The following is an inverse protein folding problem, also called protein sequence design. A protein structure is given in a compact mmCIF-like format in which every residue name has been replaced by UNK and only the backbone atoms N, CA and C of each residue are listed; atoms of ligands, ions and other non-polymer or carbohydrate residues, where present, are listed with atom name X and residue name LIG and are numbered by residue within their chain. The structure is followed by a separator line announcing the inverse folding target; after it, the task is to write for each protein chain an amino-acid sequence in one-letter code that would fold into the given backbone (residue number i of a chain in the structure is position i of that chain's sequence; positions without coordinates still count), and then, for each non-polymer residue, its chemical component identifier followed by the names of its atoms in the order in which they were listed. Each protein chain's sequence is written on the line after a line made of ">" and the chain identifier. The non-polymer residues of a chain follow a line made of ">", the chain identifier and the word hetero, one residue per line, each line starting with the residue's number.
data_IF_205865029757
#
_entry.id   IF_205865029757
#
_cell.length_a   1.000
_cell.length_b   1.000
_cell.length_c   1.000
_cell.angle_alpha   90.00
_cell.angle_beta   90.00
_cell.angle_gamma   90.00
#
_symmetry.space_group_name_H-M   'P 1'
#
loop_
_entity.id
_entity.type
_entity.pdbx_description
1 polymer ?
#
# COMPACT_ATOMS: atom_id res chain seq x y z
N UNK A 1 -19.71 -11.02 -16.39
CA UNK A 1 -18.05 -10.54 -16.71
C UNK A 1 -17.62 -9.85 -15.67
N UNK A 2 -17.51 -10.14 -14.63
CA UNK A 2 -16.81 -8.59 -13.44
C UNK A 2 -15.92 -7.56 -14.27
N UNK A 3 -16.07 -6.79 -14.19
CA UNK A 3 -15.88 -5.13 -14.59
C UNK A 3 -15.10 -4.55 -13.27
N UNK A 4 -14.61 -5.21 -12.34
CA UNK A 4 -14.06 -4.97 -11.05
C UNK A 4 -13.13 -4.53 -10.93
N UNK A 5 -12.22 -4.52 -11.86
CA UNK A 5 -10.73 -4.02 -11.97
C UNK A 5 -9.91 -3.25 -12.79
N UNK A 6 -10.72 -2.40 -13.38
CA UNK A 6 -10.29 -1.46 -14.78
C UNK A 6 -10.30 -0.22 -14.07
N UNK A 7 -8.80 0.74 -13.81
CA UNK A 7 -8.97 1.81 -13.63
C UNK A 7 -9.17 2.92 -14.74
N UNK A 8 -10.08 3.66 -14.61
CA UNK A 8 -10.70 4.53 -15.29
C UNK A 8 -9.82 5.70 -15.72
N UNK A 9 -9.00 6.18 -14.97
CA UNK A 9 -7.63 7.27 -14.62
C UNK A 9 -6.41 6.53 -15.88
N UNK A 10 -6.48 5.15 -15.51
CA UNK A 10 -5.14 4.66 -15.99
C UNK A 10 -6.04 4.59 -17.55
N UNK A 11 -7.20 3.95 -18.08
CA UNK A 11 -7.55 3.92 -19.30
C UNK A 11 -7.31 5.39 -20.02
N UNK A 12 -7.89 6.32 -19.34
CA UNK A 12 -7.62 7.74 -19.95
C UNK A 12 -6.56 7.46 -20.12
N UNK A 13 -5.00 7.67 -19.38
CA UNK A 13 -3.59 7.61 -19.70
C UNK A 13 -3.66 9.22 -18.47
N UNK A 14 -4.63 9.00 -17.70
CA UNK A 14 -4.61 10.51 -16.23
C UNK A 14 -4.53 10.47 -15.18
N UNK A 15 -4.42 11.52 -14.74
CA UNK A 15 -4.11 11.32 -13.33
C UNK A 15 -5.52 11.68 -12.48
N UNK A 16 -5.81 11.11 -11.33
CA UNK A 16 -7.14 11.18 -10.51
C UNK A 16 -7.40 12.54 -10.51
N UNK A 17 -6.24 13.52 -10.65
CA UNK A 17 -6.74 15.07 -10.39
C UNK A 17 -7.08 15.76 -11.82
N UNK A 18 -6.84 14.91 -12.74
CA UNK A 18 -6.94 15.70 -14.08
C UNK A 18 -8.54 17.09 -13.88
N UNK A 19 -8.12 17.79 -14.54
CA UNK A 19 -9.73 18.38 -14.82
C UNK A 19 -10.37 18.20 -15.89
N UNK A 20 -11.22 18.26 -15.95
CA UNK A 20 -12.47 18.13 -17.20
C UNK A 20 -11.59 18.17 -18.36
N UNK A 21 -11.19 19.38 -18.58
CA UNK A 21 -10.17 19.34 -19.74
C UNK A 21 -9.09 18.61 -20.32
N UNK A 22 -8.83 18.22 -19.19
CA UNK A 22 -7.72 16.82 -19.67
C UNK A 22 -8.22 15.93 -19.95
N UNK A 23 -9.40 15.86 -19.10
CA UNK A 23 -10.36 14.25 -19.04
C UNK A 23 -10.86 13.79 -21.16
N UNK A 24 -11.79 15.35 -21.54
CA UNK A 24 -11.90 15.47 -22.77
C UNK A 24 -10.99 15.68 -23.64
N UNK A 25 -9.80 15.83 -23.39
CA UNK A 25 -8.52 16.19 -24.41
C UNK A 25 -8.46 14.81 -24.68
N UNK A 26 -8.13 13.84 -23.80
CA UNK A 26 -7.14 12.54 -23.82
C UNK A 26 -8.18 11.44 -24.11
N UNK A 27 -9.55 12.05 -23.99
CA UNK A 27 -10.77 10.80 -24.77
C UNK A 27 -10.87 11.04 -25.99
N UNK A 28 -10.55 12.01 -26.68
CA UNK A 28 -10.51 12.43 -27.88
C UNK A 28 -9.30 11.82 -29.03
N UNK A 29 -8.32 12.09 -28.26
CA UNK A 29 -6.99 11.77 -28.77
C UNK A 29 -7.05 9.76 -28.36
N UNK A 30 -7.15 9.26 -27.29
CA UNK A 30 -7.41 7.82 -27.43
C UNK A 30 -8.79 7.32 -28.44
N UNK A 31 -9.94 7.87 -28.38
CA UNK A 31 -10.82 7.39 -29.21
C UNK A 31 -10.37 7.67 -30.21
N UNK A 32 -9.82 8.57 -31.11
CA UNK A 32 -8.99 8.38 -32.76
C UNK A 32 -8.50 7.70 -32.70
N UNK A 33 -7.48 7.45 -31.94
CA UNK A 33 -6.43 6.61 -32.15
C UNK A 33 -7.13 4.83 -32.32
N UNK A 34 -7.94 4.40 -31.26
CA UNK A 34 -8.45 3.28 -30.79
C UNK A 34 -9.41 3.25 -31.63
N UNK A 35 -10.36 3.65 -32.45
CA UNK A 35 -11.66 3.85 -33.08
C UNK A 35 -11.15 2.44 -34.37
N UNK A 36 -12.89 1.87 -34.18
CA UNK A 36 -12.63 0.04 -34.72
C UNK A 36 -12.79 0.61 -36.11
N UNK A 37 -13.09 1.95 -36.69
CA UNK A 37 -12.67 1.85 -38.18
C UNK A 37 -10.84 2.05 -38.53
N UNK A 38 -10.19 2.30 -37.47
CA UNK A 38 -8.63 2.38 -37.72
C UNK A 38 -8.08 1.05 -38.36
N UNK A 39 -7.41 1.10 -39.48
CA UNK A 39 -7.14 -0.38 -39.92
C UNK A 39 -5.28 -0.74 -38.94
N UNK A 40 -5.24 -0.11 -38.21
CA UNK A 40 -3.67 -0.70 -37.69
C UNK A 40 -3.86 -0.73 -36.18
N UNK A 41 -4.25 0.30 -35.50
CA UNK A 41 -4.70 0.78 -34.37
C UNK A 41 -6.05 0.80 -33.72
N UNK A 42 -7.04 0.62 -34.86
CA UNK A 42 -8.63 -0.08 -34.05
C UNK A 42 -8.65 -1.44 -33.21
N UNK A 43 -9.44 -1.05 -32.20
CA UNK A 43 -9.92 -2.22 -30.73
C UNK A 43 -10.90 -1.82 -30.51
N UNK A 44 -11.93 -2.68 -30.78
CA UNK A 44 -13.20 -2.18 -30.23
C UNK A 44 -13.23 -2.21 -28.66
N UNK A 45 -12.56 -3.11 -28.04
CA UNK A 45 -12.37 -3.65 -26.88
C UNK A 45 -11.68 -2.85 -25.79
N UNK A 46 -10.54 -1.58 -26.57
CA UNK A 46 -10.48 -0.55 -25.90
C UNK A 46 -11.21 0.78 -26.24
N UNK A 47 -11.61 1.13 -27.44
CA UNK A 47 -12.76 1.59 -27.57
C UNK A 47 -13.87 1.74 -26.67
N UNK A 48 -14.39 0.21 -25.96
CA UNK A 48 -15.46 0.98 -25.50
C UNK A 48 -15.12 1.02 -23.94
N UNK A 49 -13.94 0.62 -23.44
CA UNK A 49 -13.20 0.74 -21.67
C UNK A 49 -12.88 2.93 -22.28
N UNK A 50 -12.43 3.08 -22.96
CA UNK A 50 -12.17 4.75 -23.36
C UNK A 50 -13.51 5.24 -23.15
N UNK A 51 -14.54 4.89 -24.00
CA UNK A 51 -15.49 5.41 -23.98
C UNK A 51 -16.40 5.56 -22.68
N UNK A 52 -16.33 4.73 -21.34
CA UNK A 52 -16.77 3.79 -20.44
C UNK A 52 -16.02 4.93 -19.32
N UNK A 53 -14.62 4.73 -19.46
CA UNK A 53 -14.50 5.56 -18.69
C UNK A 53 -14.02 7.13 -18.57
N UNK A 54 -14.47 7.75 -19.81
CA UNK A 54 -14.77 8.85 -19.83
C UNK A 54 -16.05 9.54 -19.71
N UNK A 55 -17.19 8.66 -19.99
CA UNK A 55 -18.73 8.49 -19.35
C UNK A 55 -18.79 8.88 -17.99
N UNK A 56 -18.03 7.96 -17.30
CA UNK A 56 -18.01 8.27 -15.55
C UNK A 56 -16.95 9.17 -15.25
N UNK A 57 -15.48 9.51 -15.69
CA UNK A 57 -15.06 10.73 -15.49
C UNK A 57 -15.35 11.77 -15.48
N UNK A 58 -16.23 12.33 -16.99
CA UNK A 58 -16.77 13.28 -17.37
C UNK A 58 -17.71 14.13 -16.78
N UNK A 59 -18.78 12.92 -15.86
CA UNK A 59 -19.74 13.83 -14.57
C UNK A 59 -19.25 13.46 -13.40
N UNK A 60 -19.25 14.69 -12.79
CA UNK A 60 -18.89 14.66 -11.49
C UNK A 60 -19.16 14.10 -10.51
N UNK A 61 -20.96 13.76 -10.62
CA UNK A 61 -21.46 12.96 -9.65
C UNK A 61 -21.00 11.46 -9.53
N UNK A 62 -21.06 11.19 -11.20
CA UNK A 62 -20.39 9.52 -11.10
C UNK A 62 -18.81 9.26 -10.86
N UNK A 63 -18.12 10.58 -11.34
CA UNK A 63 -16.30 10.68 -10.95
C UNK A 63 -16.36 10.74 -9.23
N UNK A 64 -17.26 11.80 -8.45
CA UNK A 64 -17.32 11.50 -7.21
C UNK A 64 -17.54 9.82 -6.27
N UNK A 65 -18.79 9.36 -7.08
CA UNK A 65 -18.71 8.23 -6.55
C UNK A 65 -17.64 6.98 -7.02
N UNK A 66 -16.67 6.71 -8.23
CA UNK A 66 -15.81 6.37 -9.04
C UNK A 66 -15.00 6.64 -7.36
N UNK A 67 -14.69 7.64 -7.74
CA UNK A 67 -13.30 8.36 -6.71
C UNK A 67 -13.19 7.82 -5.28
N UNK A 68 -14.83 7.73 -4.78
CA UNK A 68 -14.52 6.84 -3.32
C UNK A 68 -14.65 4.91 -3.52
N UNK A 69 -15.00 4.44 -4.45
CA UNK A 69 -15.06 3.26 -4.74
C UNK A 69 -13.15 3.12 -4.91
N UNK A 70 -13.00 3.98 -5.81
CA UNK A 70 -11.22 4.12 -6.51
C UNK A 70 -10.26 4.29 -5.42
N UNK A 71 -10.41 5.25 -4.56
CA UNK A 71 -9.25 5.34 -2.58
C UNK A 71 -9.94 4.18 -2.47
N UNK A 72 -10.38 3.02 -2.12
CA UNK A 72 -10.25 1.52 -1.59
C UNK A 72 -9.28 1.00 -2.22
N UNK A 73 -9.16 1.35 -3.79
CA UNK A 73 -7.88 0.73 -4.87
C UNK A 73 -6.61 1.86 -4.99
N UNK A 74 -6.87 2.85 -4.36
CA UNK A 74 -5.78 4.00 -4.94
C UNK A 74 -4.58 4.37 -3.65
N UNK A 75 -4.19 3.12 -2.91
CA UNK A 75 -3.31 2.84 -2.15
C UNK A 75 -2.14 2.88 -3.05
N UNK A 76 -1.87 2.73 -4.30
CA UNK A 76 -1.23 2.18 -5.33
C UNK A 76 -0.25 3.07 -5.76
N UNK A 77 0.10 4.62 -5.31
CA UNK A 77 0.92 5.58 -6.31
C UNK A 77 2.14 5.85 -5.00
N UNK A 78 2.58 4.62 -4.59
CA UNK A 78 3.86 4.95 -4.19
C UNK A 78 5.16 5.30 -4.63
N UNK A 79 5.08 5.86 -5.25
CA UNK A 79 7.05 6.46 -5.30
C UNK A 79 7.70 6.15 -6.80
N UNK A 80 7.44 7.48 -7.25
CA UNK A 80 8.81 7.60 -8.09
C UNK A 80 8.65 9.12 -7.62
N UNK A 81 7.92 9.90 -7.05
CA UNK A 81 7.96 11.10 -7.13
C UNK A 81 8.25 11.92 -5.80
N UNK A 82 8.01 11.12 -4.61
CA UNK A 82 7.51 11.88 -2.70
C UNK A 82 8.94 11.61 -2.41
N UNK A 83 10.35 10.60 -3.08
CA UNK A 83 11.71 10.50 -2.29
C UNK A 83 12.13 11.82 -2.44
N UNK A 84 11.78 12.90 -2.65
CA UNK A 84 12.53 14.10 -2.67
C UNK A 84 12.21 15.36 -1.71
N UNK A 85 10.87 15.45 -0.93
CA UNK A 85 10.17 16.31 -0.08
C UNK A 85 9.10 15.91 0.39
N UNK A 86 8.77 15.97 1.71
CA UNK A 86 7.81 16.36 2.81
C UNK A 86 7.08 14.92 3.44
N UNK A 87 7.29 14.51 4.49
CA UNK A 87 6.83 13.56 5.10
C UNK A 87 5.80 14.08 6.16
N UNK A 88 4.79 13.88 5.99
CA UNK A 88 3.52 14.50 7.06
C UNK A 88 2.36 13.46 7.03
N UNK A 89 2.34 12.21 6.12
CA UNK A 89 1.31 11.41 6.53
C UNK A 89 0.77 10.25 6.52
N UNK A 90 2.47 9.34 6.17
CA UNK A 90 2.98 7.63 6.18
C UNK A 90 3.47 7.22 6.71
N UNK A 91 3.42 6.50 7.78
CA UNK A 91 4.09 5.68 8.53
C UNK A 91 5.67 5.65 7.54
N UNK A 92 6.58 5.77 8.33
CA UNK A 92 7.68 6.08 7.59
C UNK A 92 8.40 4.22 7.15
N UNK A 93 9.04 4.19 6.51
CA UNK A 93 9.31 2.61 5.83
C UNK A 93 9.98 2.01 7.24
N UNK A 94 10.88 3.02 7.98
CA UNK A 94 11.32 2.64 9.27
C UNK A 94 10.18 1.70 10.39
N UNK A 95 9.30 2.66 10.31
CA UNK A 95 7.95 2.27 10.70
C UNK A 95 7.05 1.11 10.68
N UNK A 96 6.92 0.86 9.15
CA UNK A 96 6.51 -0.36 8.52
C UNK A 96 7.37 -1.30 9.26
N UNK A 97 8.51 -1.65 8.72
CA UNK A 97 9.16 -2.75 9.04
C UNK A 97 9.26 -2.42 10.73
N UNK A 98 9.60 -1.87 11.76
CA UNK A 98 9.79 -1.95 13.01
C UNK A 98 7.99 -2.85 13.54
N UNK A 99 6.84 -2.78 13.07
CA UNK A 99 5.37 -3.18 13.03
C UNK A 99 5.79 -4.75 12.95
N UNK A 100 6.10 -5.02 11.33
CA UNK A 100 5.87 -6.37 10.90
C UNK A 100 6.83 -7.11 11.71
N UNK A 101 7.92 -6.38 12.07
CA UNK A 101 9.02 -7.27 13.27
C UNK A 101 8.29 -7.86 14.17
N UNK A 102 7.50 -6.53 14.88
CA UNK A 102 7.19 -6.47 16.11
C UNK A 102 5.52 -7.55 16.07
N UNK A 103 5.10 -7.71 15.15
CA UNK A 103 3.75 -8.64 15.04
C UNK A 103 4.28 -10.40 14.96
N UNK A 104 5.53 -10.49 14.17
CA UNK A 104 6.54 -11.67 13.87
C UNK A 104 6.90 -12.16 15.47
N UNK A 105 7.36 -11.46 16.45
CA UNK A 105 7.96 -11.20 17.12
C UNK A 105 6.61 -11.89 18.33
N UNK A 106 6.12 -11.11 18.36
CA UNK A 106 4.72 -11.47 19.63
C UNK A 106 4.23 -12.91 18.92
N UNK A 107 4.00 -13.00 17.69
CA UNK A 107 3.40 -14.31 17.36
C UNK A 107 4.86 -15.59 17.76
N UNK A 108 5.93 -15.54 17.68
CA UNK A 108 6.46 -16.60 18.03
C UNK A 108 7.00 -16.51 19.21
N UNK A 109 6.67 -15.60 20.57
CA UNK A 109 6.83 -15.71 21.92
C UNK A 109 5.46 -15.93 22.05
N UNK A 110 4.60 -15.84 21.34
CA UNK A 110 2.80 -16.54 21.92
C UNK A 110 3.12 -18.06 21.70
N UNK A 111 3.55 -18.43 20.70
CA UNK A 111 3.33 -19.64 19.88
C UNK A 111 4.92 -19.92 19.14
N UNK A 112 5.60 -21.17 19.47
CA UNK A 112 6.47 -21.34 19.31
C UNK A 112 6.58 -22.19 18.13
N UNK A 113 5.42 -23.51 18.49
CA UNK A 113 5.50 -24.49 17.12
C UNK A 113 4.82 -24.13 16.00
N UNK A 114 4.07 -23.30 15.78
CA UNK A 114 3.06 -22.47 14.88
C UNK A 114 3.35 -21.03 14.63
N UNK A 115 4.75 -20.14 14.00
CA UNK A 115 5.27 -18.59 14.42
C UNK A 115 4.90 -17.74 13.60
N UNK A 116 4.63 -18.97 12.54
CA UNK A 116 4.25 -18.11 11.26
C UNK A 116 2.84 -17.30 11.09
N UNK A 117 3.02 -15.77 9.93
CA UNK A 117 2.35 -15.18 9.51
C UNK A 117 1.94 -15.21 7.94
N UNK A 118 0.79 -15.17 7.67
CA UNK A 118 0.54 -15.08 6.25
C UNK A 118 0.27 -13.92 5.68
N UNK A 119 0.55 -13.47 4.33
CA UNK A 119 0.60 -12.15 3.69
C UNK A 119 -0.32 -11.25 4.00
N UNK A 120 -1.82 -11.86 3.89
CA UNK A 120 -3.33 -11.50 4.50
C UNK A 120 -3.78 -10.82 5.20
N UNK A 121 -3.42 -11.69 6.52
CA UNK A 121 -3.60 -11.02 7.72
C UNK A 121 -2.16 -10.37 7.86
N UNK A 122 -0.63 -10.21 7.72
CA UNK A 122 -0.01 -8.79 7.76
C UNK A 122 -0.56 -7.62 6.79
N UNK A 123 -0.81 -7.72 5.58
CA UNK A 123 -1.96 -6.40 5.41
C UNK A 123 -2.69 -5.78 5.76
N UNK A 124 -3.63 -6.83 6.58
CA UNK A 124 -4.88 -6.09 7.38
C UNK A 124 -4.36 -5.99 8.69
N UNK A 125 -3.22 -5.81 9.18
CA UNK A 125 -2.95 -6.07 10.65
C UNK A 125 -1.78 -4.50 10.67
N UNK A 126 -1.15 -4.27 9.38
CA UNK A 126 0.09 -3.37 9.22
C UNK A 126 -1.46 -1.84 8.58
N UNK A 127 -2.32 -2.61 7.94
CA UNK A 127 -2.92 -1.36 7.60
C UNK A 127 -2.19 -0.38 6.31
N UNK A 128 -1.30 -1.36 5.56
CA UNK A 128 -0.52 -0.82 4.34
C UNK A 128 -0.92 -1.74 2.96
N UNK A 129 -0.87 -0.67 1.54
CA UNK A 129 -1.11 -2.23 1.01
C UNK A 129 -0.36 -3.14 0.43
N UNK A 130 -0.82 -3.72 -0.43
CA UNK A 130 -0.19 -5.59 -0.76
C UNK A 130 1.40 -5.50 -1.33
N UNK A 131 1.64 -4.19 -2.04
CA UNK A 131 2.65 -4.10 -3.05
C UNK A 131 4.42 -3.27 -2.40
N UNK A 132 3.13 -2.35 -0.83
CA UNK A 132 4.31 -2.04 -0.24
C UNK A 132 4.44 -2.60 1.21
N UNK A 133 3.45 -3.90 1.06
CA UNK A 133 3.99 -4.75 2.33
C UNK A 133 4.85 -6.05 1.47
N UNK A 134 4.76 -5.83 0.31
CA UNK A 134 5.42 -7.32 -0.55
C UNK A 134 7.11 -6.52 -0.81
N UNK A 135 7.46 -5.11 -1.20
CA UNK A 135 8.52 -4.92 -0.97
C UNK A 135 9.05 -4.91 0.38
N UNK A 136 8.72 -4.20 1.63
CA UNK A 136 9.32 -4.89 2.84
C UNK A 136 9.96 -6.11 2.85
N UNK A 137 8.50 -6.67 2.83
CA UNK A 137 8.77 -8.57 2.99
C UNK A 137 9.90 -9.00 2.07
N UNK A 138 10.22 -8.83 1.12
CA UNK A 138 11.15 -8.89 0.24
C UNK A 138 12.50 -8.31 0.90
N UNK A 139 12.77 -6.55 1.40
CA UNK A 139 13.64 -6.59 2.03
C UNK A 139 14.06 -6.93 3.25
N UNK A 140 13.20 -7.47 4.42
CA UNK A 140 13.19 -8.02 5.42
C UNK A 140 14.01 -9.57 5.23
N UNK A 141 13.51 -10.16 4.37
CA UNK A 141 14.25 -11.94 3.38
C UNK A 141 15.24 -11.78 3.07
N UNK A 142 15.75 -10.57 2.30
CA UNK A 142 16.78 -10.43 2.00
C UNK A 142 18.16 -10.22 2.83
N UNK A 143 17.55 -9.61 4.00
CA UNK A 143 18.31 -9.02 5.34
C UNK A 143 18.28 -10.26 6.32
N UNK A 144 17.63 -11.24 5.86
CA UNK A 144 17.82 -12.47 6.82
C UNK A 144 16.66 -12.30 8.06
N UNK A 145 16.35 -11.16 8.43
CA UNK A 145 15.20 -11.07 9.33
C UNK A 145 14.16 -11.82 9.39
N UNK A 146 13.53 -11.73 8.71
CA UNK A 146 12.39 -12.74 8.34
C UNK A 146 12.84 -13.66 7.27
N UNK A 147 11.90 -15.24 7.35
CA UNK A 147 12.03 -16.50 6.64
C UNK A 147 10.57 -17.08 6.44
N UNK A 148 10.98 -17.77 4.98
CA UNK A 148 9.55 -18.59 4.49
C UNK A 148 9.96 -20.11 5.43
N UNK A 149 8.25 -19.91 5.88
CA UNK A 149 8.39 -21.66 5.96
C UNK A 149 8.34 -22.28 5.10
N UNK A 150 7.85 -23.99 5.90
CA UNK A 150 8.06 -25.03 4.38
C UNK A 150 6.23 -25.35 4.00
N UNK A 151 5.56 -24.45 4.95
CA UNK A 151 3.99 -24.53 4.95
C UNK A 151 3.74 -23.26 4.02
N UNK A 152 4.50 -22.19 3.82
CA UNK A 152 4.29 -20.72 2.86
C UNK A 152 4.41 -19.75 3.70
N UNK A 153 3.60 -20.19 4.77
CA UNK A 153 3.87 -18.82 5.82
C UNK A 153 5.26 -18.08 6.58
N UNK A 154 5.35 -16.84 6.90
CA UNK A 154 6.68 -15.87 7.28
C UNK A 154 6.80 -15.98 8.75
N UNK A 155 8.14 -16.31 9.43
CA UNK A 155 8.21 -16.03 10.80
C UNK A 155 9.74 -14.66 10.65
N UNK A 156 9.84 -14.13 11.50
CA UNK A 156 10.62 -14.06 12.39
C UNK A 156 12.06 -14.91 12.58
N UNK A 157 13.31 -14.46 12.00
CA UNK A 157 14.25 -15.19 12.17
C UNK A 157 14.92 -14.50 14.45
N UNK A 158 16.45 -15.23 14.33
CA UNK A 158 17.02 -14.69 15.33
C UNK A 158 17.06 -13.48 15.18
N UNK A 159 17.75 -13.18 14.46
CA UNK A 159 18.28 -11.79 13.70
C UNK A 159 17.50 -10.69 14.19
N UNK A 160 16.24 -11.22 13.21
CA UNK A 160 15.08 -10.42 13.31
C UNK A 160 14.33 -9.55 14.27
N UNK A 161 14.74 -11.28 15.26
CA UNK A 161 14.65 -10.24 16.80
C UNK A 161 15.49 -9.62 17.44
N UNK A 162 16.65 -9.60 17.14
CA UNK A 162 17.88 -8.70 17.82
C UNK A 162 17.13 -7.16 16.94
N UNK A 163 16.89 -6.99 16.00
CA UNK A 163 16.42 -5.90 15.54
C UNK A 163 14.88 -5.54 15.86
N UNK A 164 13.69 -6.45 16.23
CA UNK A 164 12.80 -5.96 16.87
C UNK A 164 12.81 -5.04 18.43
N UNK A 165 13.54 -5.63 18.62
CA UNK A 165 14.23 -5.52 20.38
C UNK A 165 14.91 -3.86 20.23
N UNK A 166 15.81 -4.10 19.15
CA UNK A 166 16.90 -2.70 19.03
C UNK A 166 15.95 -2.03 19.07
N UNK A 167 14.73 -1.61 18.02
CA UNK A 167 13.51 -0.72 17.84
C UNK A 167 12.99 0.13 18.85
N UNK A 168 12.63 -1.43 19.36
CA UNK A 168 11.57 -1.02 21.03
C UNK A 168 12.59 0.05 22.07
N UNK A 169 14.08 -0.10 22.40
CA UNK A 169 15.06 0.40 22.88
C UNK A 169 14.94 2.10 22.48
N UNK A 170 14.99 2.16 21.35
CA UNK A 170 14.79 3.27 20.64
C UNK A 170 13.81 4.15 20.47
N UNK A 171 12.50 3.85 20.51
CA UNK A 171 11.46 4.72 21.23
C UNK A 171 11.47 4.90 22.31
N UNK A 172 11.71 4.32 23.48
CA UNK A 172 11.68 4.09 24.96
C UNK A 172 12.55 5.53 25.50
N UNK A 173 13.13 6.54 25.00
CA UNK A 173 13.74 7.40 25.79
C UNK A 173 13.31 8.67 25.64
N UNK A 174 11.91 8.53 25.87
CA UNK A 174 10.51 9.86 26.55
C UNK A 174 9.78 9.20 27.30
N UNK A 175 10.27 8.28 28.29
CA UNK A 175 9.06 8.56 29.66
C UNK A 175 10.05 8.01 31.08
N UNK A 176 10.51 9.23 31.15
CA UNK A 176 11.36 8.51 32.55
C UNK A 176 12.13 9.89 32.95
N UNK A 177 11.41 10.83 33.69
CA UNK A 177 11.15 11.87 34.93
C UNK A 177 9.92 12.16 34.95
N UNK A 178 9.59 11.68 36.53
CA UNK A 178 9.84 12.31 37.52
C UNK A 178 10.14 11.29 38.52
N UNK A 179 11.03 11.27 39.44
CA UNK A 179 11.50 10.42 40.64
C UNK A 179 10.98 10.59 41.83
N UNK A 180 10.59 10.33 42.07
CA UNK A 180 10.42 10.39 44.11
C UNK A 180 10.19 11.79 44.67
N UNK A 181 8.78 11.61 45.69
CA UNK A 181 8.82 11.86 46.58
C UNK A 181 7.69 10.90 47.72
N UNK A 182 8.29 11.01 48.53
CA UNK A 182 7.30 10.33 50.49
C UNK A 182 7.46 9.72 51.03
N UNK A 183 7.65 8.61 51.31
CA UNK A 183 7.84 8.27 53.01
C UNK A 183 6.74 7.71 53.43
N UNK A 184 7.45 6.21 53.97
CA UNK A 184 6.68 5.55 54.73
C UNK A 184 6.53 6.39 56.43
N UNK A 185 5.65 6.12 56.79
CA UNK A 185 5.03 5.74 57.84
C UNK A 185 4.13 5.62 58.77
N UNK A 186 3.93 4.14 59.09
CA UNK A 186 3.13 3.62 60.06
C UNK A 186 1.96 3.88 59.98
#
# INVERSE_FOLDING_TARGET
>A
MNDDNLDFYEILEISSNASQDTIDRMFRFLAQRYHPDRHETGDSVKFDQIVKAHDTLRDPEKRAAYDIKHKKNSEYHWSLVEEAGDTENFESDAGIQARILSLMYIKRKRDISHPGLGNMLLESLIGCPKEILEFHLWYLREKGWVTRLEDGLLAITADGVDKALANHHAGGTNKSITDQHNVIHL
#
